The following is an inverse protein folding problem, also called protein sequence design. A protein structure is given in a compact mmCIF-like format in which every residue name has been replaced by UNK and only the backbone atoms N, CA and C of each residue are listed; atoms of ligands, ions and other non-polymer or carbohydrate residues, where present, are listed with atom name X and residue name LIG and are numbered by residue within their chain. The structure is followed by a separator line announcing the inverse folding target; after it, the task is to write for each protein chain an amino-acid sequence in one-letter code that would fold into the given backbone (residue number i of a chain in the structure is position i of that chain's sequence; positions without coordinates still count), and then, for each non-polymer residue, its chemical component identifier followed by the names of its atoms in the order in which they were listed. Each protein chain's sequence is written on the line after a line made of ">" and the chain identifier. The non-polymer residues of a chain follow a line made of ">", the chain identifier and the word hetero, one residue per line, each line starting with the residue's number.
data_IF_465435561469
#
_entry.id   IF_465435561469
#
_cell.length_a   1.000
_cell.length_b   1.000
_cell.length_c   1.000
_cell.angle_alpha   90.00
_cell.angle_beta   90.00
_cell.angle_gamma   90.00
#
_symmetry.space_group_name_H-M   'P 1'
#
loop_
_entity.id
_entity.type
_entity.pdbx_description
1 polymer ?
#
# COMPACT_ATOMS: atom_id res chain seq x y z
N UNK A 1 0.75 11.36 30.88
CA UNK A 1 1.01 12.65 30.06
C UNK A 1 -0.69 12.60 28.85
N UNK A 2 -0.96 13.72 28.82
CA UNK A 2 -2.43 13.41 27.82
C UNK A 2 -1.61 13.96 26.18
N UNK A 3 -2.39 13.06 25.72
CA UNK A 3 -2.15 13.45 24.37
C UNK A 3 -2.89 14.55 23.68
N UNK A 4 -2.19 14.95 22.31
CA UNK A 4 -3.42 16.36 22.20
C UNK A 4 -4.95 15.59 21.78
N UNK A 5 -5.73 16.60 21.79
CA UNK A 5 -7.26 15.62 21.42
C UNK A 5 -7.23 15.28 19.93
N UNK A 6 -6.73 15.64 19.11
CA UNK A 6 -6.97 15.45 17.93
C UNK A 6 -6.47 14.11 17.26
N UNK A 7 -5.06 13.88 18.08
CA UNK A 7 -4.34 12.28 17.91
C UNK A 7 -5.02 11.71 18.66
N UNK A 8 -5.63 11.66 19.79
CA UNK A 8 -6.71 10.61 20.73
C UNK A 8 -8.13 10.25 19.16
N UNK A 9 -8.62 11.22 19.13
CA UNK A 9 -9.61 11.18 17.76
C UNK A 9 -9.08 10.21 16.63
N UNK A 10 -7.97 10.22 16.13
CA UNK A 10 -7.26 9.42 15.09
C UNK A 10 -7.09 7.75 15.36
N UNK A 11 -6.46 7.59 16.80
CA UNK A 11 -6.20 6.87 17.19
C UNK A 11 -7.35 5.77 17.40
N UNK A 12 -8.40 6.58 18.03
CA UNK A 12 -9.84 5.70 18.65
C UNK A 12 -10.43 5.45 16.90
N UNK A 13 -10.32 6.20 16.03
CA UNK A 13 -10.63 5.83 14.60
C UNK A 13 -10.33 4.75 13.93
N UNK A 14 -9.07 4.72 13.99
CA UNK A 14 -8.16 3.33 13.79
C UNK A 14 -8.30 2.21 14.76
N UNK A 15 -9.14 2.60 15.55
CA UNK A 15 -9.35 1.73 16.90
C UNK A 15 -8.15 1.30 17.38
N UNK A 16 -6.89 1.72 17.72
CA UNK A 16 -5.55 1.61 18.30
C UNK A 16 -5.86 2.40 19.80
N UNK A 17 -5.66 1.15 20.61
CA UNK A 17 -5.32 2.46 22.09
C UNK A 17 -3.99 2.83 22.14
N UNK A 18 -3.79 3.51 22.71
CA UNK A 18 -2.51 4.23 23.46
C UNK A 18 -1.38 3.49 24.14
N UNK A 19 -2.11 2.88 24.99
CA UNK A 19 -1.64 1.32 25.70
C UNK A 19 -0.71 0.50 24.99
N UNK A 20 -1.12 0.42 23.80
CA UNK A 20 -0.58 -0.82 22.72
C UNK A 20 0.57 0.15 22.21
N UNK A 21 1.24 1.10 22.43
CA UNK A 21 2.30 1.88 21.63
C UNK A 21 3.53 1.92 22.57
N UNK A 22 4.91 1.40 22.86
CA UNK A 22 5.97 1.61 22.97
C UNK A 22 6.17 3.26 22.94
N UNK A 23 6.29 4.02 23.83
CA UNK A 23 6.86 5.59 23.64
C UNK A 23 8.02 4.95 24.38
N UNK A 24 9.03 5.85 23.70
CA UNK A 24 10.81 5.81 24.39
C UNK A 24 11.49 6.97 23.89
N UNK A 25 12.31 8.08 25.10
CA UNK A 25 13.23 8.76 23.72
C UNK A 25 14.34 8.40 24.47
N UNK A 26 15.20 8.67 23.05
CA UNK A 26 16.45 8.14 22.62
C UNK A 26 17.18 9.46 21.88
N UNK A 27 18.31 9.56 22.25
CA UNK A 27 19.25 10.18 21.54
C UNK A 27 19.47 10.69 20.11
N UNK A 28 19.36 11.76 19.93
CA UNK A 28 19.42 11.94 17.76
C UNK A 28 21.06 11.49 17.26
N UNK A 29 20.34 10.86 15.96
CA UNK A 29 21.28 10.51 15.82
C UNK A 29 22.05 11.46 14.12
N UNK A 30 22.99 11.29 14.02
CA UNK A 30 23.77 12.37 12.61
C UNK A 30 24.35 13.51 13.08
N UNK A 31 25.07 13.86 11.94
CA UNK A 31 25.93 15.36 12.04
C UNK A 31 25.10 16.42 12.93
N UNK A 32 25.76 16.38 14.13
CA UNK A 32 24.81 17.02 15.01
C UNK A 32 26.28 17.73 16.38
N UNK A 33 25.85 18.98 16.76
CA UNK A 33 26.34 19.64 17.75
C UNK A 33 25.92 19.25 19.13
N UNK A 34 26.41 19.64 20.14
CA UNK A 34 26.54 19.28 21.96
C UNK A 34 24.95 18.83 22.24
N UNK A 35 23.68 19.72 21.89
CA UNK A 35 22.08 19.31 21.98
C UNK A 35 21.59 17.87 21.78
N UNK A 36 22.54 17.62 20.88
CA UNK A 36 21.76 16.29 19.55
C UNK A 36 22.76 15.23 20.61
N UNK A 37 23.50 15.31 20.94
CA UNK A 37 24.16 14.89 22.20
C UNK A 37 24.15 14.14 23.16
N UNK A 38 23.91 15.08 24.02
CA UNK A 38 23.85 15.49 25.28
C UNK A 38 22.09 14.96 25.46
N UNK A 39 21.40 15.47 24.90
CA UNK A 39 19.83 16.28 25.15
C UNK A 39 19.02 14.73 24.46
N UNK A 40 17.85 14.00 25.29
CA UNK A 40 17.35 12.39 24.69
C UNK A 40 15.84 13.65 24.03
N UNK A 41 16.02 14.24 22.77
CA UNK A 41 14.93 14.63 22.29
C UNK A 41 14.25 13.66 21.25
N UNK A 42 14.59 12.93 20.13
CA UNK A 42 14.06 12.26 19.85
C UNK A 42 13.33 10.83 20.58
N UNK A 43 11.90 11.03 19.77
CA UNK A 43 10.75 10.29 20.19
C UNK A 43 10.84 9.02 18.93
N UNK A 44 10.89 7.83 19.78
CA UNK A 44 10.82 6.67 18.94
C UNK A 44 9.70 6.22 19.86
N UNK A 45 8.23 5.66 18.86
CA UNK A 45 7.37 5.17 18.92
C UNK A 45 7.26 3.55 18.54
N UNK A 46 6.63 2.49 19.23
CA UNK A 46 6.26 0.97 18.33
C UNK A 46 5.06 0.95 18.48
N UNK A 47 4.71 0.94 17.66
CA UNK A 47 2.87 0.24 17.84
C UNK A 47 2.98 -1.73 18.16
N UNK A 48 2.58 -2.07 18.94
CA UNK A 48 2.84 -3.38 19.42
C UNK A 48 2.30 -4.53 18.39
N UNK A 49 1.38 -4.33 17.81
CA UNK A 49 0.17 -5.16 17.34
C UNK A 49 0.48 -5.06 16.04
N UNK A 50 0.75 -4.10 15.36
CA UNK A 50 1.43 -3.89 13.81
C UNK A 50 2.79 -4.56 13.51
N UNK A 51 3.26 -3.78 14.61
CA UNK A 51 4.91 -3.79 14.42
C UNK A 51 5.22 -2.79 13.74
N UNK A 52 4.83 -1.77 13.57
CA UNK A 52 5.03 -0.32 13.32
C UNK A 52 5.94 0.12 13.69
N UNK A 53 6.95 0.87 13.47
CA UNK A 53 7.93 1.66 13.65
C UNK A 53 7.83 3.39 14.00
N UNK A 54 8.15 4.06 14.34
CA UNK A 54 8.36 5.53 13.85
C UNK A 54 8.97 6.37 14.59
N UNK A 55 10.17 6.85 14.27
CA UNK A 55 11.16 7.92 15.02
C UNK A 55 11.49 9.02 14.16
N UNK A 56 10.93 10.44 15.03
CA UNK A 56 11.04 11.77 14.27
C UNK A 56 11.57 12.44 15.59
N UNK A 57 12.68 12.86 14.79
CA UNK A 57 14.07 13.91 15.17
C UNK A 57 14.21 15.08 14.32
N UNK A 58 13.00 15.89 14.24
CA UNK A 58 12.69 16.86 12.95
C UNK A 58 13.02 18.32 14.27
N UNK A 59 12.36 18.13 15.37
CA UNK A 59 12.28 19.76 16.35
C UNK A 59 13.76 19.41 17.37
N UNK A 60 13.69 20.43 17.75
CA UNK A 60 14.92 20.60 19.10
C UNK A 60 13.82 20.21 20.35
N UNK A 61 12.72 20.50 20.63
CA UNK A 61 12.35 20.38 21.52
C UNK A 61 11.20 18.87 21.89
N UNK A 62 11.15 18.16 23.11
CA UNK A 62 10.83 16.79 22.97
C UNK A 62 9.56 16.41 22.41
N UNK A 63 8.79 17.30 23.10
CA UNK A 63 6.94 17.63 23.08
C UNK A 63 6.35 17.77 21.96
N UNK A 64 7.31 18.71 21.04
CA UNK A 64 7.11 19.20 19.56
C UNK A 64 7.42 17.58 18.45
N UNK A 65 8.17 17.09 19.01
CA UNK A 65 8.80 15.70 18.35
C UNK A 65 7.74 14.62 19.12
N UNK A 66 7.16 14.58 19.90
CA UNK A 66 6.10 13.48 20.11
C UNK A 66 5.00 13.50 19.23
N UNK A 67 4.52 15.30 19.59
CA UNK A 67 3.14 15.07 18.78
C UNK A 67 3.35 14.94 17.36
N UNK A 68 4.52 14.91 16.47
CA UNK A 68 4.82 14.70 15.00
C UNK A 68 4.51 13.15 15.40
N UNK A 69 6.15 12.52 16.11
CA UNK A 69 5.93 11.25 15.89
C UNK A 69 5.03 10.07 15.98
N UNK A 70 3.76 10.89 17.03
CA UNK A 70 2.42 10.50 16.85
C UNK A 70 1.57 10.58 16.08
N UNK A 71 1.71 11.61 15.01
CA UNK A 71 0.87 11.93 13.70
C UNK A 71 1.48 10.78 13.03
N UNK A 72 2.38 10.98 12.37
CA UNK A 72 3.39 10.20 11.47
C UNK A 72 2.96 8.52 12.00
N UNK A 73 2.86 7.86 12.82
CA UNK A 73 2.22 6.59 13.48
C UNK A 73 0.91 6.39 12.92
N UNK A 74 -0.37 7.64 13.24
CA UNK A 74 -1.77 7.34 12.24
C UNK A 74 -1.61 7.37 10.93
N UNK A 75 -0.70 8.27 10.41
CA UNK A 75 -0.31 8.17 9.35
C UNK A 75 -0.17 7.15 8.46
N UNK A 76 1.22 6.41 8.99
CA UNK A 76 1.63 5.21 8.43
C UNK A 76 0.28 3.42 8.73
N UNK A 77 -0.30 4.08 10.18
CA UNK A 77 -1.15 2.76 9.97
C UNK A 77 -2.74 3.36 9.46
N UNK A 78 -3.06 4.50 9.14
CA UNK A 78 -3.98 4.71 8.03
C UNK A 78 -3.65 4.00 6.96
N UNK A 79 -2.03 4.11 5.90
CA UNK A 79 -1.68 4.20 4.62
C UNK A 79 -1.60 2.19 4.71
N UNK A 80 -1.31 2.10 5.57
CA UNK A 80 -1.47 0.12 6.03
C UNK A 80 -3.32 -0.38 5.96
N UNK A 81 -3.77 0.55 6.27
CA UNK A 81 -4.79 -0.14 6.31
C UNK A 81 -5.50 -0.08 4.94
N UNK A 82 -5.21 1.29 4.50
CA UNK A 82 -5.51 1.57 2.91
C UNK A 82 -5.00 0.46 1.65
N UNK A 83 -4.21 -0.08 2.15
CA UNK A 83 -2.81 -0.70 1.11
C UNK A 83 -4.06 -2.02 1.37
N UNK A 84 -3.96 -2.83 2.26
CA UNK A 84 -4.61 -3.85 2.79
C UNK A 84 -6.06 -3.98 2.39
N UNK A 85 -6.92 -2.78 2.18
CA UNK A 85 -8.29 -2.70 1.56
C UNK A 85 -7.94 -3.03 -0.09
N UNK A 86 -7.19 -2.36 -0.66
CA UNK A 86 -6.70 -2.09 -2.06
C UNK A 86 -6.09 -3.51 -2.63
N UNK A 87 -5.27 -3.95 -1.58
CA UNK A 87 -4.70 -5.52 -2.05
C UNK A 87 -6.14 -6.42 -2.39
N UNK A 88 -7.08 -6.45 -1.36
CA UNK A 88 -8.50 -7.53 -1.40
C UNK A 88 -9.30 -7.09 -2.60
N UNK A 89 -9.13 -5.68 -2.93
CA UNK A 89 -10.12 -5.08 -4.26
C UNK A 89 -9.36 -5.41 -5.92
N UNK A 90 -7.91 -5.41 -5.52
CA UNK A 90 -6.65 -5.69 -6.14
C UNK A 90 -7.42 -7.55 -6.94
N UNK A 91 -6.76 -8.01 -5.66
CA UNK A 91 -7.08 -9.26 -6.24
C UNK A 91 -8.48 -9.63 -6.59
N UNK A 92 -9.29 -9.25 -6.00
CA UNK A 92 -10.82 -9.78 -6.93
C UNK A 92 -10.93 -9.34 -8.22
N UNK A 93 -10.64 -7.77 -8.32
CA UNK A 93 -10.65 -7.24 -9.71
C UNK A 93 -9.55 -8.20 -10.36
N UNK A 94 -8.29 -8.88 -10.46
CA UNK A 94 -7.59 -10.06 -10.92
C UNK A 94 -8.26 -11.23 -11.39
N UNK A 95 -9.26 -11.82 -10.28
CA UNK A 95 -9.99 -12.86 -10.55
C UNK A 95 -11.07 -12.36 -11.63
N UNK A 96 -11.54 -11.79 -11.04
CA UNK A 96 -12.59 -11.28 -12.24
C UNK A 96 -12.26 -11.30 -13.94
N UNK A 97 -11.02 -10.30 -14.25
CA UNK A 97 -10.50 -10.17 -15.30
C UNK A 97 -10.11 -11.71 -15.67
N UNK A 98 -9.61 -12.63 -14.93
CA UNK A 98 -9.39 -14.04 -15.21
C UNK A 98 -10.16 -14.69 -15.70
N UNK A 99 -11.41 -14.43 -14.82
CA UNK A 99 -12.99 -15.16 -14.89
C UNK A 99 -13.37 -15.00 -16.06
N UNK A 100 -13.56 -13.72 -16.56
CA UNK A 100 -14.22 -13.09 -17.60
C UNK A 100 -14.02 -13.97 -18.59
N UNK A 101 -15.67 -14.39 -19.17
CA UNK A 101 -15.25 -14.58 -20.61
C UNK A 101 -15.58 -13.78 -21.65
N UNK A 102 -14.79 -14.09 -22.58
CA UNK A 102 -14.75 -13.35 -23.84
C UNK A 102 -15.78 -12.51 -24.74
N UNK A 103 -15.82 -11.44 -24.70
CA UNK A 103 -16.99 -10.24 -24.76
C UNK A 103 -18.02 -10.84 -26.20
N UNK A 104 -19.10 -10.47 -26.57
CA UNK A 104 -19.62 -10.79 -27.79
C UNK A 104 -18.60 -10.09 -29.42
N UNK A 105 -17.92 -9.26 -28.97
CA UNK A 105 -16.80 -8.46 -30.11
C UNK A 105 -15.79 -9.53 -30.40
N UNK A 106 -14.97 -9.85 -29.22
CA UNK A 106 -14.23 -10.53 -29.63
C UNK A 106 -14.78 -11.72 -29.97
N UNK A 107 -15.91 -12.55 -29.47
CA UNK A 107 -16.49 -13.83 -30.17
C UNK A 107 -16.83 -13.47 -31.65
N UNK A 108 -17.21 -12.53 -31.97
CA UNK A 108 -17.47 -12.57 -33.60
C UNK A 108 -16.72 -12.46 -34.46
N UNK A 109 -15.27 -11.05 -33.82
CA UNK A 109 -13.96 -10.80 -34.80
C UNK A 109 -13.23 -12.53 -34.99
N UNK A 110 -13.42 -13.67 -33.75
CA UNK A 110 -12.50 -14.61 -33.70
C UNK A 110 -13.42 -15.73 -35.09
N UNK A 111 -14.67 -15.48 -35.14
CA UNK A 111 -15.33 -16.38 -36.00
C UNK A 111 -15.11 -15.50 -37.73
N UNK A 112 -15.10 -14.41 -37.47
CA UNK A 112 -14.53 -13.80 -38.68
C UNK A 112 -13.10 -13.98 -39.47
N UNK A 113 -12.51 -13.99 -38.70
CA UNK A 113 -10.87 -14.56 -38.93
C UNK A 113 -11.10 -15.80 -39.09
N UNK A 114 -11.70 -17.22 -38.34
CA UNK A 114 -11.97 -17.99 -38.94
C UNK A 114 -12.11 -18.18 -40.15
N UNK A 115 -13.16 -17.87 -40.51
CA UNK A 115 -13.68 -17.82 -41.63
C UNK A 115 -13.00 -17.41 -43.19
N UNK A 116 -12.02 -16.06 -42.81
CA UNK A 116 -10.88 -15.58 -43.78
C UNK A 116 -10.20 -16.89 -43.58
N UNK A 117 -9.80 -17.60 -42.85
CA UNK A 117 -8.37 -18.32 -42.55
C UNK A 117 -9.27 -19.76 -43.88
N UNK A 118 -9.68 -20.22 -43.15
CA UNK A 118 -11.08 -21.25 -44.42
C UNK A 118 -10.73 -21.27 -45.36
N UNK A 119 -11.45 -19.58 -45.89
CA UNK A 119 -10.91 -18.95 -47.82
C UNK A 119 -9.99 -19.08 -48.21
N UNK A 120 -8.56 -18.90 -47.52
CA UNK A 120 -7.63 -18.95 -47.72
C UNK A 120 -6.78 -20.36 -47.68
N UNK A 121 -7.64 -21.68 -47.25
CA UNK A 121 -7.35 -22.58 -47.37
C UNK A 121 -7.49 -23.43 -48.30
N UNK A 122 -8.72 -23.15 -48.32
CA UNK A 122 -9.77 -23.82 -49.64
C UNK A 122 -9.15 -23.02 -50.97
N UNK A 123 -8.56 -21.68 -51.39
CA UNK A 123 -7.96 -21.54 -52.86
C UNK A 123 -6.77 -21.93 -52.27
N UNK A 124 -6.00 -22.87 -51.67
CA UNK A 124 -4.61 -23.68 -51.25
C UNK A 124 -5.12 -24.87 -51.65
N UNK A 125 -6.06 -25.75 -51.89
CA UNK A 125 -6.43 -27.06 -52.29
C UNK A 125 -5.58 -27.41 -53.42
N UNK A 126 -5.43 -28.83 -52.92
CA UNK A 126 -4.48 -29.43 -54.24
C UNK A 126 -5.36 -28.91 -55.61
N UNK A 127 -4.68 -28.57 -56.77
CA UNK A 127 -4.93 -28.38 -57.69
C UNK A 127 -4.47 -29.77 -58.24
N UNK A 128 -5.87 -30.73 -58.69
CA UNK A 128 -5.57 -31.77 -59.37
C UNK A 128 -5.37 -31.83 -61.01
N UNK A 129 -4.02 -32.47 -60.62
CA UNK A 129 -3.57 -32.22 -61.94
C UNK A 129 -3.77 -33.18 -62.85
N UNK A 130 -4.54 -33.04 -64.19
CA UNK A 130 -4.80 -33.90 -65.34
C UNK A 130 -3.60 -34.28 -65.83
N UNK A 131 -3.42 -34.88 -65.79
CA UNK A 131 -2.04 -36.04 -66.15
C UNK A 131 -2.54 -37.08 -67.49
#
# INVERSE_FOLDING_TARGET
>A
MALPPQIDRRLAALGVRPGDVDERFVRGAGPGGQKINKTSSTVWLRHRPTGVEVRCQTERLQSANRELAWAQLCDKLEERARSAKAEVIDAREKERRRTRGKTRGQKIRMIESKKHRAKHKASRGRVGGEW
#
